data_IF_124977688686
#
_entry.id   IF_124977688686
#
_cell.length_a   1.000
_cell.length_b   1.000
_cell.length_c   1.000
_cell.angle_alpha   90.00
_cell.angle_beta   90.00
_cell.angle_gamma   90.00
#
_symmetry.space_group_name_H-M   'P 1'
#
loop_
_entity.id
_entity.type
_entity.pdbx_description
1 polymer ?
#
# COMPACT_ATOMS: atom_id res chain seq x y z
N UNK A 1 4.31 12.45 22.25
CA UNK A 1 4.73 12.75 21.09
C UNK A 1 4.93 12.11 19.93
N UNK A 2 4.67 10.54 20.45
CA UNK A 2 4.49 9.24 19.63
C UNK A 2 2.98 8.97 19.15
N UNK A 3 2.57 9.26 20.68
CA UNK A 3 0.79 8.47 20.25
C UNK A 3 0.62 9.73 19.46
N UNK A 4 0.71 11.36 19.21
CA UNK A 4 -0.09 12.00 18.46
C UNK A 4 0.49 11.86 17.10
N UNK A 5 1.74 11.53 16.48
CA UNK A 5 1.74 11.01 15.27
C UNK A 5 1.03 9.71 14.69
N UNK A 6 1.02 8.46 15.61
CA UNK A 6 0.24 7.45 15.16
C UNK A 6 -1.21 7.84 14.83
N UNK A 7 -1.76 8.14 15.92
CA UNK A 7 -3.24 8.89 15.85
C UNK A 7 -3.13 9.77 14.32
N UNK A 8 -2.53 10.77 13.99
CA UNK A 8 -2.22 11.17 12.73
C UNK A 8 -2.02 10.10 11.81
N UNK A 9 -1.52 9.18 11.72
CA UNK A 9 -1.12 8.21 10.64
C UNK A 9 -2.98 7.55 10.43
N UNK A 10 -3.35 6.86 12.36
CA UNK A 10 -4.27 5.76 11.63
C UNK A 10 -5.30 7.14 11.15
N UNK A 11 -5.57 8.43 11.33
CA UNK A 11 -6.59 8.84 11.04
C UNK A 11 -6.39 9.49 8.88
N UNK A 12 -5.34 9.39 8.81
CA UNK A 12 -4.68 9.49 7.07
C UNK A 12 -5.11 8.13 6.77
N UNK A 13 -4.61 6.92 7.11
CA UNK A 13 -4.53 5.29 6.70
C UNK A 13 -6.05 4.96 6.94
N UNK A 14 -6.97 5.68 7.08
CA UNK A 14 -8.68 5.13 7.58
C UNK A 14 -8.95 6.16 6.22
N UNK A 15 -9.00 7.26 6.13
CA UNK A 15 -9.28 7.45 4.62
C UNK A 15 -8.76 6.90 3.79
N UNK A 16 -7.81 7.19 3.04
CA UNK A 16 -6.95 6.08 2.34
C UNK A 16 -7.67 4.88 1.82
N UNK A 17 -8.05 3.71 3.15
CA UNK A 17 -8.73 2.75 2.79
C UNK A 17 -10.31 3.20 2.56
N UNK A 18 -11.18 4.31 2.73
CA UNK A 18 -11.93 4.71 2.63
C UNK A 18 -12.02 5.20 0.51
N UNK A 19 -11.20 5.80 0.58
CA UNK A 19 -10.42 6.22 -0.72
C UNK A 19 -10.63 5.15 -1.78
N UNK A 20 -9.75 4.02 -1.25
CA UNK A 20 -9.99 2.56 -1.95
C UNK A 20 -10.82 2.26 -2.18
N UNK A 21 -11.51 1.93 -1.50
CA UNK A 21 -13.61 1.65 -1.65
C UNK A 21 -14.02 2.56 -2.46
N UNK A 22 -13.90 3.52 -2.72
CA UNK A 22 -14.58 4.50 -3.64
C UNK A 22 -13.93 4.15 -5.22
N UNK A 23 -12.70 4.15 -4.80
CA UNK A 23 -11.64 4.19 -6.57
C UNK A 23 -12.14 2.45 -6.99
N UNK A 24 -12.42 1.49 -6.51
CA UNK A 24 -12.96 0.03 -6.84
C UNK A 24 -14.34 0.48 -6.98
N UNK A 25 -15.11 0.97 -6.14
CA UNK A 25 -16.71 0.97 -6.59
C UNK A 25 -17.00 1.56 -7.69
N UNK A 26 -16.27 2.75 -8.07
CA UNK A 26 -16.10 3.78 -9.20
C UNK A 26 -15.62 2.77 -10.35
N UNK A 27 -14.87 2.04 -10.52
CA UNK A 27 -14.53 1.32 -11.88
C UNK A 27 -15.52 0.14 -11.76
N UNK A 28 -16.21 -0.22 -10.87
CA UNK A 28 -17.00 -1.32 -11.61
C UNK A 28 -18.39 -0.41 -11.93
N UNK A 29 -18.77 0.01 -11.71
CA UNK A 29 -19.77 1.06 -11.87
C UNK A 29 -19.44 1.66 -13.21
N UNK A 30 -18.47 2.00 -13.59
CA UNK A 30 -17.81 2.32 -14.83
C UNK A 30 -18.26 1.50 -15.93
N UNK A 31 -18.05 -0.03 -15.39
CA UNK A 31 -17.77 -1.22 -16.40
C UNK A 31 -16.43 -1.69 -16.55
N UNK A 32 -14.91 -0.68 -16.45
CA UNK A 32 -14.18 -1.39 -16.10
C UNK A 32 -13.66 -2.30 -15.39
N UNK A 33 -12.95 -2.96 -15.97
CA UNK A 33 -12.22 -4.45 -15.29
C UNK A 33 -10.93 -4.49 -14.61
N UNK A 34 -10.32 -3.23 -14.93
CA UNK A 34 -8.90 -3.34 -15.03
C UNK A 34 -7.86 -3.66 -15.20
N UNK A 35 -8.15 -2.61 -16.97
CA UNK A 35 -7.99 -3.45 -18.12
C UNK A 35 -5.78 -3.39 -18.71
N UNK A 36 -5.29 -3.00 -17.36
CA UNK A 36 -3.65 -2.81 -17.64
C UNK A 36 -3.14 -3.63 -16.13
N UNK A 37 -3.58 -4.47 -15.51
CA UNK A 37 -2.89 -4.49 -14.50
C UNK A 37 -1.29 -5.41 -14.61
N UNK A 38 -0.28 -4.84 -14.00
CA UNK A 38 0.64 -5.31 -13.51
C UNK A 38 1.28 -5.18 -12.28
N UNK A 39 2.37 -6.43 -12.03
CA UNK A 39 3.10 -7.32 -11.18
C UNK A 39 4.39 -6.37 -10.95
N UNK A 40 4.64 -5.78 -9.48
CA UNK A 40 5.56 -4.96 -9.65
C UNK A 40 6.30 -5.45 -8.32
N UNK A 41 7.60 -5.23 -8.47
CA UNK A 41 8.46 -5.90 -6.99
C UNK A 41 8.66 -4.60 -6.52
N UNK A 42 8.42 -4.39 -5.40
CA UNK A 42 8.57 -3.78 -4.36
C UNK A 42 10.05 -3.86 -3.36
N UNK A 43 10.82 -3.20 -3.13
CA UNK A 43 11.91 -3.55 -2.14
C UNK A 43 11.57 -2.41 -0.97
N UNK A 44 11.26 -2.75 0.04
CA UNK A 44 10.98 -2.25 1.73
C UNK A 44 12.09 -1.45 2.00
N UNK A 45 11.91 -0.56 2.63
CA UNK A 45 13.60 0.17 3.84
C UNK A 45 13.90 -0.74 4.95
N UNK A 46 12.10 -0.91 5.02
CA UNK A 46 12.02 -1.17 6.72
C UNK A 46 12.91 -2.79 7.08
N UNK A 47 13.32 -2.92 8.27
CA UNK A 47 14.33 -4.08 8.41
C UNK A 47 14.41 -4.80 9.11
N UNK A 48 13.08 -4.72 10.19
CA UNK A 48 11.90 -5.56 10.66
C UNK A 48 11.42 -6.86 10.43
N UNK A 49 11.58 -8.04 10.29
CA UNK A 49 10.48 -8.83 9.48
C UNK A 49 8.99 -8.22 9.83
N UNK A 50 8.94 -8.10 11.21
CA UNK A 50 7.17 -7.76 11.68
C UNK A 50 6.90 -6.46 10.70
N UNK A 51 7.61 -5.66 10.66
CA UNK A 51 7.31 -4.58 9.99
C UNK A 51 7.24 -4.60 8.68
N UNK A 52 7.49 -5.55 8.07
CA UNK A 52 7.30 -6.31 6.37
C UNK A 52 5.70 -6.21 6.35
N UNK A 53 5.71 -7.51 7.46
CA UNK A 53 4.14 -8.30 7.18
C UNK A 53 3.46 -6.95 7.50
N UNK A 54 3.86 -6.10 8.28
CA UNK A 54 2.64 -5.04 9.23
C UNK A 54 2.34 -3.87 6.87
N UNK A 55 3.75 -3.82 6.90
CA UNK A 55 3.31 -2.92 5.14
C UNK A 55 3.31 -3.81 4.52
N UNK A 56 3.19 -4.92 4.52
CA UNK A 56 2.50 -6.02 3.21
C UNK A 56 0.61 -5.83 3.10
N UNK A 57 0.20 -5.88 4.54
CA UNK A 57 -1.14 -5.77 4.73
C UNK A 57 -1.87 -4.47 4.47
N UNK A 58 -0.57 -3.10 4.56
CA UNK A 58 -1.33 -1.69 4.95
C UNK A 58 -1.66 -1.35 3.21
N UNK A 59 -0.34 -2.25 2.60
CA UNK A 59 -0.18 -1.96 0.96
C UNK A 59 -1.31 -2.63 0.31
N UNK A 60 -1.79 -3.69 1.02
CA UNK A 60 -2.85 -4.28 0.09
C UNK A 60 -3.96 -3.89 0.55
N UNK A 61 -4.09 -2.90 1.05
CA UNK A 61 -5.54 -1.90 1.25
C UNK A 61 -5.42 -0.70 1.01
N UNK A 62 -4.26 -0.42 0.28
CA UNK A 62 -3.96 1.01 -0.56
C UNK A 62 -4.68 0.77 -1.87
N UNK A 63 -5.62 2.00 -2.58
CA UNK A 63 -6.67 2.24 -3.52
C UNK A 63 -5.57 1.49 -4.58
N UNK A 64 -6.07 0.76 -5.43
CA UNK A 64 -5.78 0.20 -6.89
C UNK A 64 -4.30 -0.92 -6.93
N UNK A 65 -3.53 -1.52 -5.25
CA UNK A 65 -2.97 -2.36 -5.32
C UNK A 65 -2.91 -3.52 -4.20
N UNK A 66 -3.21 -4.72 -4.50
CA UNK A 66 -3.03 -6.02 -3.56
C UNK A 66 -1.50 -6.75 -3.60
N UNK A 67 -1.04 -6.75 -2.06
CA UNK A 67 0.03 -7.72 -2.20
C UNK A 67 -0.04 -9.10 -2.23
N UNK A 68 1.16 -9.62 -3.01
CA UNK A 68 0.51 -10.81 -3.60
C UNK A 68 1.45 -12.12 -2.69
N UNK A 69 2.57 -11.97 -2.42
CA UNK A 69 4.03 -12.51 -1.53
C UNK A 69 4.81 -12.02 -1.22
N UNK A 70 6.09 -12.27 -0.25
CA UNK A 70 6.87 -11.45 0.11
C UNK A 70 8.32 -12.46 0.06
N UNK A 71 8.79 -11.89 -0.76
CA UNK A 71 10.00 -12.94 -0.89
C UNK A 71 11.27 -13.05 0.03
N UNK A 72 11.49 -13.85 0.52
CA UNK A 72 11.74 -14.24 1.84
C UNK A 72 13.45 -13.69 1.53
N UNK A 73 14.37 -13.90 0.46
CA UNK A 73 15.42 -13.95 -0.06
C UNK A 73 16.09 -12.86 0.40
N UNK A 74 15.50 -11.76 -0.43
CA UNK A 74 15.50 -10.28 -0.33
C UNK A 74 14.55 -9.16 0.54
N UNK A 75 13.55 -9.75 0.88
CA UNK A 75 12.35 -9.41 1.63
C UNK A 75 11.70 -8.10 0.40
N UNK A 76 12.00 -8.49 -0.55
CA UNK A 76 10.93 -7.62 -1.47
C UNK A 76 9.45 -8.37 -1.64
N UNK A 77 8.32 -7.29 -1.49
CA UNK A 77 7.12 -7.58 -2.15
C UNK A 77 6.55 -7.66 -3.28
N UNK A 78 6.32 -8.58 -3.66
CA UNK A 78 5.28 -9.07 -4.81
C UNK A 78 4.05 -8.28 -4.55
N UNK A 79 3.84 -7.11 -5.68
CA UNK A 79 2.33 -6.49 -5.63
C UNK A 79 1.67 -6.04 -6.71
N UNK A 80 0.43 -6.91 -7.21
CA UNK A 80 -0.23 -6.28 -7.99
C UNK A 80 -1.16 -5.26 -8.29
N UNK A 81 -0.55 -4.13 -9.26
CA UNK A 81 -1.42 -2.94 -9.15
C UNK A 81 -2.17 -3.18 -10.36
N UNK A 82 -3.76 -2.58 -9.90
CA UNK A 82 -5.04 -2.46 -10.62
C UNK A 82 -4.76 -2.05 -12.17
N UNK A 83 -3.92 -0.66 -11.92
CA UNK A 83 -3.84 -0.58 -13.33
C UNK A 83 -2.72 -0.18 -13.12
N UNK A 84 -1.65 0.28 -14.47
CA UNK A 84 -0.38 0.86 -14.06
C UNK A 84 -0.10 2.46 -14.46
N UNK A 85 -1.27 2.96 -13.87
CA UNK A 85 -1.58 4.38 -14.05
C UNK A 85 -0.96 4.84 -12.47
N UNK A 86 -1.72 4.02 -11.67
CA UNK A 86 -1.50 3.86 -10.13
C UNK A 86 -0.21 3.37 -9.52
N UNK A 87 0.67 3.11 -10.47
CA UNK A 87 2.26 2.87 -9.86
C UNK A 87 2.79 4.06 -9.06
N UNK A 88 2.48 5.24 -9.95
CA UNK A 88 2.90 6.38 -9.12
C UNK A 88 2.67 7.10 -7.99
N UNK A 89 0.96 6.52 -7.75
CA UNK A 89 0.44 7.15 -6.11
C UNK A 89 0.93 5.68 -5.49
N UNK A 90 0.73 4.80 -5.94
CA UNK A 90 1.37 3.50 -5.29
C UNK A 90 2.76 3.68 -4.19
N UNK A 91 3.46 3.89 -4.88
CA UNK A 91 5.41 4.53 -4.29
C UNK A 91 5.01 5.46 -3.61
N UNK A 92 4.17 6.93 -3.95
CA UNK A 92 4.10 7.85 -2.70
C UNK A 92 3.11 7.63 -1.72
N UNK A 93 2.12 6.73 -1.83
CA UNK A 93 1.63 5.99 -0.60
C UNK A 93 2.56 5.36 0.49
N UNK A 94 2.94 4.25 -0.60
CA UNK A 94 4.19 3.28 0.38
C UNK A 94 5.28 3.87 0.94
N UNK A 95 5.94 5.16 0.34
CA UNK A 95 6.70 5.47 0.72
C UNK A 95 6.29 6.12 2.13
N UNK A 96 5.14 6.70 2.28
CA UNK A 96 4.85 7.45 3.39
C UNK A 96 4.49 6.45 4.65
N UNK A 97 3.41 5.32 4.15
CA UNK A 97 3.34 4.47 4.92
C UNK A 97 4.77 3.99 5.78
N UNK A 98 5.93 3.63 4.38
CA UNK A 98 7.03 3.72 5.45
C UNK A 98 7.94 4.64 6.40
N UNK A 99 7.53 5.73 5.98
CA UNK A 99 8.21 6.80 6.81
C UNK A 99 7.34 6.99 8.15
N UNK A 100 5.79 6.55 8.28
CA UNK A 100 5.31 6.44 9.36
C UNK A 100 5.89 5.00 10.30
N UNK A 101 6.21 4.10 9.73
CA UNK A 101 6.64 2.62 10.70
C UNK A 101 8.06 2.65 10.89
N UNK A 102 9.04 3.20 10.37
CA UNK A 102 10.46 3.69 10.77
C UNK A 102 10.39 5.06 11.56
N UNK A 103 9.81 6.05 11.81
CA UNK A 103 9.50 7.09 12.90
C UNK A 103 8.33 6.88 13.94
N UNK A 104 7.41 6.09 13.80
CA UNK A 104 6.87 5.37 15.42
C UNK A 104 7.37 4.33 16.11
N UNK A 105 7.90 3.17 15.50
CA UNK A 105 8.25 2.25 15.86
C UNK A 105 9.58 1.36 15.13
#
# INVERSE_FOLDING_TARGET
MKLIYFLYFFIFYAFKVIDAGLGVSYQILKGSRGDDGIVVKYHPSVKKKWQIVLLFNLISMTPGSMSIDIDENDNTILVHLLNRKDRTEFIRVTQKIEQFLSKAL
#
